data_IF_118568769517
#
_entry.id   IF_118568769517
#
_cell.length_a   1.000
_cell.length_b   1.000
_cell.length_c   1.000
_cell.angle_alpha   90.00
_cell.angle_beta   90.00
_cell.angle_gamma   90.00
#
_symmetry.space_group_name_H-M   'P 1'
#
loop_
_entity.id
_entity.type
_entity.pdbx_description
1 polymer ?
#
# COMPACT_ATOMS: atom_id res chain seq x y z
N UNK A 1 8.55 -10.66 -7.54
CA UNK A 1 7.25 -11.23 -7.25
C UNK A 1 6.16 -10.54 -7.94
N UNK A 2 5.25 -11.29 -7.70
CA UNK A 2 3.91 -11.22 -8.84
C UNK A 2 2.80 -10.63 -8.44
N UNK A 3 1.74 -9.72 -8.88
CA UNK A 3 0.56 -9.60 -7.99
C UNK A 3 -0.75 -10.18 -8.65
N UNK A 4 -1.65 -10.23 -8.21
CA UNK A 4 -2.70 -10.84 -8.71
C UNK A 4 -4.44 -10.76 -8.12
N UNK A 5 -5.28 -9.68 -8.95
CA UNK A 5 -6.45 -8.83 -8.45
C UNK A 5 -7.76 -9.83 -9.01
N UNK A 6 -8.40 -9.38 -7.54
CA UNK A 6 -9.36 -9.76 -7.77
C UNK A 6 -10.73 -9.29 -7.33
N UNK A 7 -12.23 -9.24 -7.56
CA UNK A 7 -12.83 -8.64 -7.09
C UNK A 7 -12.86 -9.38 -5.48
N UNK A 8 -13.30 -7.70 -4.51
CA UNK A 8 -14.13 -8.65 -3.45
C UNK A 8 -14.19 -7.02 -2.12
N UNK A 9 -14.36 -6.80 -1.05
CA UNK A 9 -14.01 -5.70 -0.13
C UNK A 9 -12.73 -5.36 0.13
N UNK A 10 -12.47 -3.86 0.08
CA UNK A 10 -11.16 -3.28 0.69
C UNK A 10 -11.54 -3.78 1.82
N UNK A 11 -10.83 -3.17 3.08
CA UNK A 11 -10.48 -3.64 4.37
C UNK A 11 -11.11 -1.89 5.29
N UNK A 12 -11.93 -1.54 5.73
CA UNK A 12 -12.25 -0.51 6.63
C UNK A 12 -11.25 -0.29 7.73
N UNK A 13 -10.91 1.55 7.37
CA UNK A 13 -9.97 1.59 8.46
C UNK A 13 -9.72 3.31 8.43
N UNK A 14 -8.79 3.87 9.01
CA UNK A 14 -7.98 5.36 8.44
C UNK A 14 -6.45 5.23 8.08
N UNK A 15 -6.45 5.87 7.32
CA UNK A 15 -4.55 5.76 6.53
C UNK A 15 -4.48 6.72 6.96
N UNK A 16 -3.45 7.02 8.21
CA UNK A 16 -2.72 8.18 8.74
C UNK A 16 -1.24 8.35 8.96
N UNK A 17 -0.94 9.78 8.54
CA UNK A 17 0.47 9.87 8.30
C UNK A 17 0.87 10.74 9.74
N UNK A 18 1.59 10.50 10.58
CA UNK A 18 1.87 10.67 12.08
C UNK A 18 3.25 11.39 12.37
N UNK A 19 3.05 12.97 12.32
CA UNK A 19 4.49 13.47 12.17
C UNK A 19 5.46 13.17 12.92
N UNK A 20 5.10 13.06 14.04
CA UNK A 20 6.26 12.40 15.23
C UNK A 20 6.61 11.14 15.31
N UNK A 21 6.45 10.41 14.35
CA UNK A 21 7.03 9.08 13.76
C UNK A 21 7.98 8.93 12.50
N UNK A 22 6.92 10.06 11.76
CA UNK A 22 7.36 10.50 10.57
C UNK A 22 7.33 8.89 9.25
N UNK A 23 6.41 8.71 9.42
CA UNK A 23 5.50 7.47 8.91
C UNK A 23 3.75 7.45 8.56
N UNK A 24 3.75 6.35 7.42
CA UNK A 24 2.21 6.05 7.13
C UNK A 24 1.98 5.01 8.17
N UNK A 25 0.44 5.06 8.93
CA UNK A 25 -0.04 4.06 9.87
C UNK A 25 -1.43 3.68 9.17
N UNK A 26 -1.99 2.46 8.80
CA UNK A 26 -3.20 2.08 8.73
C UNK A 26 -3.69 1.74 9.97
N UNK A 27 -5.17 2.35 10.45
CA UNK A 27 -5.74 1.91 11.58
C UNK A 27 -7.02 1.06 11.38
N UNK A 28 -7.25 -0.13 11.43
CA UNK A 28 -8.12 -1.20 10.87
C UNK A 28 -9.68 -0.58 11.61
N UNK A 29 -10.78 -0.40 11.28
CA UNK A 29 -11.81 -0.22 11.74
C UNK A 29 -12.33 -1.85 12.58
N UNK A 30 -12.00 -3.13 12.17
CA UNK A 30 -12.12 -4.10 13.42
C UNK A 30 -10.53 -4.63 12.66
N UNK A 31 -9.73 -5.00 13.96
CA UNK A 31 -8.56 -5.27 13.85
C UNK A 31 -8.95 -7.28 14.22
N UNK A 32 -9.94 -7.44 14.64
CA UNK A 32 -9.86 -8.58 14.75
C UNK A 32 -9.90 -9.60 12.92
N UNK A 33 -10.71 -8.84 12.35
CA UNK A 33 -11.29 -9.00 11.09
C UNK A 33 -10.18 -9.14 10.01
N UNK A 34 -8.82 -8.19 10.20
CA UNK A 34 -7.92 -7.97 9.94
C UNK A 34 -6.92 -9.56 9.98
N UNK A 35 -6.75 -9.61 11.25
CA UNK A 35 -6.59 -11.05 12.08
C UNK A 35 -6.75 -12.25 10.87
N UNK A 36 -7.56 -11.90 10.83
CA UNK A 36 -8.70 -13.42 10.66
C UNK A 36 -8.27 -13.39 9.12
N UNK A 37 -8.24 -12.38 8.31
CA UNK A 37 -7.78 -12.19 6.77
C UNK A 37 -5.88 -12.89 6.43
N UNK A 38 -5.04 -12.36 7.53
CA UNK A 38 -3.71 -12.57 7.28
C UNK A 38 -3.84 -14.12 7.76
N UNK A 39 -4.35 -14.95 8.40
CA UNK A 39 -3.93 -16.11 8.74
C UNK A 39 -3.54 -16.67 9.49
N UNK A 40 -3.28 -18.05 10.40
CA UNK A 40 -2.51 -18.31 11.32
C UNK A 40 -0.99 -18.43 11.05
N UNK A 41 -0.51 -18.28 10.15
CA UNK A 41 0.71 -18.00 9.88
C UNK A 41 1.71 -16.34 9.87
N UNK A 42 0.53 -15.55 10.31
CA UNK A 42 1.12 -13.88 10.88
C UNK A 42 0.90 -12.80 9.31
N UNK A 43 1.49 -12.51 9.66
CA UNK A 43 1.83 -10.44 8.47
C UNK A 43 3.13 -10.98 7.89
N UNK A 44 3.71 -10.56 6.79
CA UNK A 44 5.11 -9.96 6.47
C UNK A 44 4.60 -8.91 5.74
N UNK A 45 5.79 -8.21 5.17
CA UNK A 45 5.44 -7.14 4.07
C UNK A 45 6.41 -7.20 3.07
N UNK A 46 5.81 -6.48 2.02
CA UNK A 46 7.22 -6.10 1.09
C UNK A 46 6.78 -4.87 0.76
N UNK A 47 8.68 -3.94 0.33
CA UNK A 47 9.16 -2.89 0.89
C UNK A 47 9.64 -2.49 -0.04
N UNK A 48 9.11 -1.01 -0.99
CA UNK A 48 9.17 -0.23 -1.50
C UNK A 48 9.99 0.65 -1.01
N UNK A 49 11.59 1.17 -1.49
CA UNK A 49 12.07 2.04 -0.28
C UNK A 49 11.66 1.43 1.10
N UNK A 50 11.36 2.44 2.06
CA UNK A 50 10.77 2.15 3.33
C UNK A 50 9.76 2.21 3.45
N UNK A 51 8.99 2.37 2.51
CA UNK A 51 6.85 1.95 2.09
C UNK A 51 6.86 0.56 2.66
N UNK A 52 6.21 0.17 3.44
CA UNK A 52 5.48 -1.33 3.47
C UNK A 52 4.48 -1.35 3.21
N UNK A 53 4.09 -2.53 2.48
CA UNK A 53 2.70 -2.52 1.92
C UNK A 53 2.39 -4.54 3.01
N UNK A 54 1.67 -4.74 3.72
CA UNK A 54 1.75 -4.90 4.07
C UNK A 54 0.75 -6.66 3.98
N UNK A 55 0.81 -7.86 4.18
CA UNK A 55 0.27 -9.03 3.54
C UNK A 55 0.30 -10.13 4.89
N UNK A 56 -0.87 -10.90 4.56
CA UNK A 56 -1.20 -12.04 5.10
C UNK A 56 0.33 -13.61 4.26
N UNK A 57 0.33 -13.77 5.48
CA UNK A 57 1.34 -14.87 5.06
C UNK A 57 0.83 -16.04 4.25
N UNK A 58 0.00 -16.69 5.01
CA UNK A 58 -0.96 -18.02 4.72
C UNK A 58 -2.02 -17.30 3.00
N UNK A 59 -2.57 -16.49 3.67
CA UNK A 59 -3.30 -16.00 2.45
C UNK A 59 -3.33 -15.18 1.44
N UNK A 60 -2.18 -14.83 1.34
CA UNK A 60 -0.84 -14.16 0.62
C UNK A 60 -2.17 -12.55 -0.05
N UNK A 61 -3.03 -12.44 0.92
CA UNK A 61 -3.42 -10.84 0.67
C UNK A 61 -2.77 -9.82 1.41
N UNK A 62 -3.03 -8.78 0.46
CA UNK A 62 -2.37 -8.00 0.63
C UNK A 62 -3.00 -6.57 1.77
N UNK A 63 -3.11 -6.39 2.75
CA UNK A 63 -4.02 -5.95 4.13
C UNK A 63 -3.97 -4.23 3.44
N UNK A 64 -2.82 -3.71 3.86
CA UNK A 64 -2.84 -2.29 4.41
C UNK A 64 -0.98 -1.75 3.63
N UNK A 65 -1.00 -0.46 4.18
CA UNK A 65 0.25 0.11 4.01
C UNK A 65 0.30 0.50 5.35
N UNK A 66 1.42 0.73 5.56
CA UNK A 66 2.69 1.17 7.13
C UNK A 66 4.45 1.94 6.13
N UNK A 67 4.50 2.06 7.69
CA UNK A 67 5.97 2.46 7.64
C UNK A 67 6.76 4.05 7.77
N UNK A 68 8.31 3.81 8.47
CA UNK A 68 8.56 5.29 7.87
C UNK A 68 8.85 5.33 6.69
N UNK A 69 8.26 7.20 6.45
CA UNK A 69 8.60 7.65 5.10
C UNK A 69 8.13 8.95 5.42
N UNK A 70 9.78 9.44 5.48
CA UNK A 70 10.09 10.92 5.97
C UNK A 70 9.85 11.98 4.67
N UNK A 71 9.48 13.32 4.87
CA UNK A 71 8.19 13.88 4.32
C UNK A 71 9.77 14.56 3.12
N UNK A 72 10.62 14.40 3.55
CA UNK A 72 12.18 14.73 2.88
C UNK A 72 12.49 14.20 2.11
N UNK A 73 12.48 14.89 0.52
CA UNK A 73 12.21 14.11 -0.69
C UNK A 73 10.94 14.29 -1.51
N UNK A 74 10.21 14.23 -0.65
CA UNK A 74 8.82 14.45 -1.66
C UNK A 74 8.69 15.48 -2.67
N UNK A 75 8.51 15.26 -3.96
CA UNK A 75 7.64 16.15 -5.04
C UNK A 75 6.65 16.92 -4.94
N UNK A 76 6.34 18.03 -4.64
CA UNK A 76 5.01 18.34 -4.55
C UNK A 76 4.65 18.79 -5.67
N UNK A 77 3.50 17.69 -5.79
CA UNK A 77 2.57 17.78 -7.44
C UNK A 77 1.34 18.30 -6.95
N UNK A 78 0.63 18.75 -8.27
CA UNK A 78 -1.16 18.74 -8.38
C UNK A 78 -1.05 17.15 -8.80
N UNK A 79 -1.79 16.28 -7.88
CA UNK A 79 -2.30 14.76 -8.04
C UNK A 79 -3.88 14.67 -7.46
N UNK A 80 -4.43 13.50 -8.52
CA UNK A 80 -5.57 13.28 -8.37
C UNK A 80 -5.85 11.74 -7.66
N UNK A 81 -6.54 11.52 -6.47
CA UNK A 81 -6.58 10.16 -6.08
C UNK A 81 -6.86 9.92 -7.74
N UNK A 82 -6.47 8.27 -8.03
CA UNK A 82 -6.99 7.40 -9.22
C UNK A 82 -8.38 7.05 -8.69
N UNK A 83 -9.22 6.56 -9.77
CA UNK A 83 -10.21 6.10 -9.95
C UNK A 83 -10.25 4.84 -9.58
N UNK A 84 -10.04 3.80 -8.79
CA UNK A 84 -10.03 2.64 -8.88
C UNK A 84 -11.72 1.92 -8.73
N UNK A 85 -11.28 0.40 -8.10
CA UNK A 85 -12.48 -0.42 -7.55
C UNK A 85 -12.12 -0.98 -6.71
N UNK A 86 -13.15 -0.92 -5.24
CA UNK A 86 -12.32 -1.68 -4.16
C UNK A 86 -12.34 -3.17 -4.57
N UNK A 87 -11.04 -4.28 -4.17
CA UNK A 87 -10.73 -5.63 -4.76
C UNK A 87 -9.67 -5.86 -3.63
N UNK A 88 -9.66 -7.09 -4.12
CA UNK A 88 -8.10 -7.76 -3.31
C UNK A 88 -7.10 -8.49 -4.24
N UNK A 89 -5.80 -8.29 -3.53
CA UNK A 89 -4.36 -7.67 -4.15
C UNK A 89 -3.85 -8.90 -3.25
N UNK A 90 -3.42 -9.78 -4.68
CA UNK A 90 -2.65 -11.73 -3.68
C UNK A 90 -1.08 -10.97 -4.22
N UNK A 91 -0.44 -11.60 -3.39
CA UNK A 91 1.32 -11.88 -3.79
C UNK A 91 1.64 -12.88 -3.69
N UNK A 92 2.10 -13.22 -4.70
CA UNK A 92 3.22 -14.61 -5.33
C UNK A 92 4.29 -14.13 -4.80
N UNK A 93 4.73 -14.65 -4.22
CA UNK A 93 6.24 -14.67 -3.47
C UNK A 93 6.95 -16.14 -3.52
N UNK A 94 8.30 -16.13 -3.20
CA UNK A 94 8.67 -17.89 -2.70
C UNK A 94 8.83 -17.54 -1.19
N UNK A 95 8.37 -18.41 -0.50
CA UNK A 95 8.30 -18.55 0.86
C UNK A 95 8.32 -17.39 1.98
N UNK A 96 7.60 -17.01 1.84
CA UNK A 96 7.54 -15.55 2.62
C UNK A 96 7.96 -15.91 4.30
N UNK A 97 8.52 -15.06 4.68
CA UNK A 97 8.80 -15.20 6.37
C UNK A 97 8.37 -14.04 7.16
N UNK A 98 8.22 -14.54 8.20
CA UNK A 98 7.14 -13.42 9.35
C UNK A 98 7.95 -12.67 10.00
N UNK A 99 7.85 -11.29 9.84
CA UNK A 99 8.16 -9.99 10.08
C UNK A 99 9.80 -9.80 9.18
N UNK A 100 9.74 -10.77 8.09
CA UNK A 100 11.14 -10.15 7.10
C UNK A 100 10.35 -9.47 5.77
N UNK A 101 10.63 -8.70 5.63
CA UNK A 101 10.45 -7.49 4.65
C UNK A 101 11.02 -8.01 3.26
N UNK A 102 10.16 -8.30 2.07
CA UNK A 102 10.70 -8.27 0.69
C UNK A 102 11.41 -7.58 -0.19
N UNK A 103 12.30 -6.77 -0.52
CA UNK A 103 12.40 -6.04 -1.64
C UNK A 103 11.53 -5.82 -2.55
N UNK A 104 11.17 -4.90 -3.48
CA UNK A 104 10.89 -4.60 -4.68
C UNK A 104 11.69 -3.79 -5.56
N UNK A 105 12.05 -4.07 -6.43
CA UNK A 105 12.24 -2.75 -7.19
C UNK A 105 11.72 -1.54 -7.51
N UNK A 106 12.61 -0.46 -7.02
CA UNK A 106 12.02 0.89 -6.81
C UNK A 106 12.55 2.25 -7.17
N UNK A 107 13.95 1.01 -7.99
CA UNK A 107 14.90 2.44 -8.06
C UNK A 107 14.77 3.47 -8.43
N UNK A 108 13.64 3.75 -9.10
CA UNK A 108 13.06 5.16 -10.37
C UNK A 108 11.79 5.46 -9.86
N UNK A 109 11.22 4.59 -8.79
CA UNK A 109 9.95 5.77 -7.84
C UNK A 109 10.34 6.94 -7.38
N UNK A 110 9.38 7.65 -7.32
CA UNK A 110 8.96 9.13 -6.86
C UNK A 110 8.25 9.09 -6.08
N UNK A 111 8.64 9.68 -4.86
CA UNK A 111 7.69 9.88 -4.05
C UNK A 111 7.09 11.46 -4.24
N UNK A 112 5.72 11.63 -4.55
CA UNK A 112 5.09 12.84 -4.90
C UNK A 112 3.57 12.99 -4.13
N UNK A 113 3.28 14.35 -3.77
CA UNK A 113 2.51 14.86 -2.38
C UNK A 113 1.48 15.42 -2.94
N UNK A 114 0.30 16.04 -3.20
CA UNK A 114 -0.31 17.06 -3.10
C UNK A 114 -1.17 17.40 -2.02
N UNK A 115 -0.65 18.61 -1.31
CA UNK A 115 -0.95 19.27 -0.31
C UNK A 115 -2.27 19.59 0.34
N UNK A 116 -3.34 19.92 -0.77
CA UNK A 116 -4.36 20.18 -1.17
C UNK A 116 -5.33 18.99 -1.23
N UNK A 117 -4.96 18.27 -1.71
CA UNK A 117 -5.87 17.28 -1.68
C UNK A 117 -5.68 15.73 -0.68
N UNK A 118 -4.48 15.99 -0.21
CA UNK A 118 -3.88 15.02 1.06
C UNK A 118 -3.95 14.14 0.23
N UNK A 119 -3.05 13.47 -0.84
CA UNK A 119 -2.99 12.49 -1.79
C UNK A 119 -1.27 12.28 -1.83
N UNK A 120 -0.96 11.47 -1.83
CA UNK A 120 0.57 10.89 -1.79
C UNK A 120 0.89 9.69 -2.91
N UNK A 121 1.57 9.37 -3.97
CA UNK A 121 1.92 8.93 -4.64
C UNK A 121 3.45 8.13 -4.43
N UNK A 122 3.59 7.17 -4.33
CA UNK A 122 5.20 6.62 -4.38
C UNK A 122 5.29 5.37 -5.46
N UNK A 123 5.73 5.89 -6.62
CA UNK A 123 5.48 5.05 -7.79
C UNK A 123 6.34 5.55 -8.92
N UNK A 124 6.27 4.75 -9.66
CA UNK A 124 6.63 4.89 -11.02
C UNK A 124 5.74 5.80 -12.02
N UNK A 125 5.49 5.61 -13.33
CA UNK A 125 4.88 6.38 -14.55
C UNK A 125 3.97 5.11 -14.81
N UNK A 126 2.64 5.25 -13.94
CA UNK A 126 1.54 3.75 -14.93
C UNK A 126 1.05 4.10 -15.95
N UNK A 127 1.09 2.95 -16.65
CA UNK A 127 1.01 2.82 -17.88
C UNK A 127 -0.84 2.34 -18.43
N UNK A 128 -1.30 2.67 -19.53
CA UNK A 128 -2.43 2.70 -19.67
C UNK A 128 -3.05 1.34 -19.48
N UNK A 129 -2.97 0.57 -19.43
CA UNK A 129 -3.31 -0.81 -18.87
C UNK A 129 -3.20 -0.90 -17.15
N UNK A 130 -2.89 -0.13 -16.42
CA UNK A 130 -2.48 0.00 -14.55
C UNK A 130 -4.24 -0.36 -14.14
N UNK A 131 -4.30 -1.24 -13.27
CA UNK A 131 -5.42 -1.38 -12.80
C UNK A 131 -5.19 -0.63 -11.33
N UNK A 132 -6.12 0.24 -11.17
CA UNK A 132 -5.82 0.63 -9.33
C UNK A 132 -7.00 -0.30 -8.77
N UNK A 133 -6.58 -0.43 -7.61
CA UNK A 133 -7.34 -1.67 -6.93
C UNK A 133 -7.20 -0.88 -5.20
N UNK A 134 -8.10 -0.51 -4.52
CA UNK A 134 -8.56 0.38 -3.48
C UNK A 134 -8.37 -1.24 -2.07
N UNK A 135 -7.13 -1.73 -1.59
CA UNK A 135 -7.33 -2.79 -0.87
C UNK A 135 -7.57 -2.55 0.44
N UNK A 136 -7.22 -1.14 1.13
CA UNK A 136 -7.79 -0.61 2.07
C UNK A 136 -8.25 0.83 1.68
N UNK A 137 -8.89 1.23 2.89
CA UNK A 137 -9.61 2.59 3.10
C UNK A 137 -8.38 3.60 2.81
N UNK A 138 -8.18 4.58 1.86
CA UNK A 138 -7.77 5.64 1.08
C UNK A 138 -6.18 5.04 0.70
N UNK A 139 -5.79 3.69 0.47
CA UNK A 139 -4.86 2.78 0.05
C UNK A 139 -5.28 1.65 -1.37
N UNK A 140 -4.31 2.64 -2.51
CA UNK A 140 -4.75 2.28 -3.59
C UNK A 140 -3.74 1.66 -4.28
N UNK A 141 -3.66 -0.15 -5.03
CA UNK A 141 -2.21 -0.27 -5.63
C UNK A 141 -2.65 0.00 -7.01
N UNK A 142 -1.30 0.26 -7.91
CA UNK A 142 -1.75 0.43 -9.30
C UNK A 142 -0.90 -0.98 -9.82
N UNK A 143 -1.63 -1.78 -10.28
CA UNK A 143 -1.17 -3.33 -10.85
C UNK A 143 -1.10 -3.04 -12.32
N UNK A 144 0.12 -3.26 -13.02
CA UNK A 144 0.48 -3.38 -14.67
C UNK A 144 1.26 -4.36 -14.63
N UNK A 145 0.32 -5.70 -15.80
CA UNK A 145 1.35 -6.67 -15.66
C UNK A 145 1.86 -7.44 -14.79
N UNK A 146 1.05 -7.65 -13.40
CA UNK A 146 1.34 -8.08 -12.51
C UNK A 146 2.30 -7.74 -11.78
N UNK A 147 2.70 -6.50 -12.18
CA UNK A 147 3.99 -5.81 -11.00
C UNK A 147 3.26 -4.56 -10.57
N UNK A 148 3.92 -4.46 -9.34
CA UNK A 148 2.88 -3.58 -8.70
C UNK A 148 3.53 -2.02 -9.17
N UNK A 149 3.34 -1.12 -9.32
CA UNK A 149 4.05 0.29 -10.22
C UNK A 149 4.14 1.77 -9.39
N UNK A 150 2.66 1.53 -8.60
CA UNK A 150 2.34 2.27 -8.10
C UNK A 150 1.35 2.38 -7.13
N UNK A 151 1.99 2.81 -5.47
CA UNK A 151 1.29 3.46 -4.23
C UNK A 151 1.09 4.57 -3.66
N UNK A 152 -0.73 4.49 -3.80
CA UNK A 152 -1.79 5.80 -3.76
C UNK A 152 -2.14 5.74 -2.47
N UNK A 153 -1.77 6.74 -1.97
CA UNK A 153 -2.00 7.12 0.13
C UNK A 153 -3.54 8.41 -0.06
N UNK A 154 -4.05 8.54 0.77
CA UNK A 154 -5.03 9.43 1.37
C UNK A 154 -5.07 9.31 2.24
N UNK A 155 -3.86 9.72 3.10
CA UNK A 155 -3.52 10.12 4.61
C UNK A 155 -4.39 11.07 5.43
N UNK A 156 -5.31 10.99 6.48
CA UNK A 156 -5.16 12.30 7.81
C UNK A 156 -3.97 12.22 7.88
N UNK A 157 -3.53 13.55 8.48
CA UNK A 157 -2.48 14.74 8.92
C UNK A 157 -2.43 14.45 10.43
N UNK A 158 -1.46 13.91 11.08
CA UNK A 158 -2.08 13.70 12.68
C UNK A 158 -0.13 14.33 13.75
N UNK A 159 -0.69 15.12 14.24
CA UNK A 159 0.49 15.48 15.21
C UNK A 159 1.38 14.11 15.92
#
# INVERSE_FOLDING_TARGET
>A
MTFRVEEGDRIEGEMVYEFSEYGFRFAPSDKSWVLGLAGSEGMTSFNADTLMVVFGIESRRVLYVSGYFPMEGWDREELQFPLGSPGVVFVEADDPVPGVSIPVEADEWRARFDSKENVFCFGGIAGASTRYVEVATGVMLAIENRELVEVWLKPSFVS
#
